data_IF_164023252211
#
_entry.id   IF_164023252211
#
_cell.length_a   1.000
_cell.length_b   1.000
_cell.length_c   1.000
_cell.angle_alpha   90.00
_cell.angle_beta   90.00
_cell.angle_gamma   90.00
#
_symmetry.space_group_name_H-M   'P 1'
#
loop_
_entity.id
_entity.type
_entity.pdbx_description
1 polymer ?
#
# COMPACT_ATOMS: atom_id res chain seq x y z
N UNK A 1 -5.67 27.05 4.08
CA UNK A 1 -4.63 26.29 5.19
C UNK A 1 -3.91 25.07 3.99
N UNK A 2 -2.93 25.43 3.47
CA UNK A 2 -2.54 23.89 3.10
C UNK A 2 -1.60 23.37 4.12
N UNK A 3 -2.13 22.29 4.17
CA UNK A 3 -1.75 21.12 4.86
C UNK A 3 0.13 20.80 4.08
N UNK A 4 0.74 20.94 4.42
CA UNK A 4 1.96 20.14 4.09
C UNK A 4 1.98 18.71 3.75
N UNK A 5 1.18 17.70 2.35
CA UNK A 5 1.71 16.54 2.74
C UNK A 5 2.76 15.97 2.78
N UNK A 6 3.18 15.71 4.40
CA UNK A 6 4.15 14.97 5.18
C UNK A 6 3.84 13.56 3.85
N UNK A 7 5.59 13.07 3.32
CA UNK A 7 5.60 12.22 2.63
C UNK A 7 4.83 10.74 3.16
N UNK A 8 4.41 10.75 3.73
CA UNK A 8 3.59 9.16 4.24
C UNK A 8 2.45 9.39 4.05
N UNK A 9 1.81 8.32 2.42
CA UNK A 9 0.63 8.13 2.49
C UNK A 9 -0.34 7.32 3.56
N UNK A 10 -1.36 8.47 3.49
CA UNK A 10 -2.17 8.53 4.81
C UNK A 10 -2.72 6.94 5.06
N UNK A 11 -2.81 6.43 6.54
CA UNK A 11 -2.95 5.35 6.78
C UNK A 11 -4.22 5.16 6.25
N UNK A 12 -4.73 3.90 5.60
CA UNK A 12 -5.83 3.26 5.14
C UNK A 12 -6.25 3.75 3.76
N UNK A 13 -4.98 4.46 2.86
CA UNK A 13 -5.02 4.27 1.38
C UNK A 13 -4.99 2.83 1.01
N UNK A 14 -5.55 2.73 -0.51
CA UNK A 14 -5.56 1.88 -1.10
C UNK A 14 -3.49 1.97 -1.78
N UNK A 15 -3.84 0.71 -2.21
CA UNK A 15 -2.19 0.41 -1.98
C UNK A 15 -2.13 0.74 -3.74
N UNK A 16 -3.10 0.47 -4.66
CA UNK A 16 -3.46 0.49 -5.74
C UNK A 16 -3.07 1.42 -6.83
N UNK A 17 -3.32 2.81 -6.09
CA UNK A 17 -2.84 3.91 -6.84
C UNK A 17 -1.27 3.92 -7.12
N UNK A 18 -0.24 4.00 -5.86
CA UNK A 18 0.72 3.51 -6.17
C UNK A 18 1.75 2.64 -7.05
N UNK A 19 0.96 1.11 -6.93
CA UNK A 19 0.55 0.43 -8.23
C UNK A 19 0.97 0.77 -9.72
N UNK A 20 -0.59 1.18 -9.56
CA UNK A 20 -0.60 2.10 -11.07
C UNK A 20 0.04 3.04 -11.41
N UNK A 21 0.54 4.27 -10.37
CA UNK A 21 1.94 5.02 -10.55
C UNK A 21 3.18 4.21 -10.97
N UNK A 22 3.42 3.08 -10.46
CA UNK A 22 4.90 2.38 -10.91
C UNK A 22 4.50 2.09 -11.68
N UNK A 23 3.23 1.17 -12.45
CA UNK A 23 3.28 0.46 -13.73
C UNK A 23 3.00 1.59 -14.73
N UNK A 24 2.45 2.87 -15.06
CA UNK A 24 2.35 3.79 -15.52
C UNK A 24 3.78 4.63 -16.06
N UNK A 25 4.73 4.43 -15.68
CA UNK A 25 6.38 5.02 -16.01
C UNK A 25 6.58 4.17 -17.20
N UNK A 26 7.24 2.62 -16.79
CA UNK A 26 7.37 2.05 -17.73
C UNK A 26 6.23 1.42 -19.10
N UNK A 27 5.29 1.37 -18.71
CA UNK A 27 4.71 1.37 -19.78
C UNK A 27 4.28 2.55 -20.77
N UNK A 28 4.55 3.80 -20.94
CA UNK A 28 4.21 5.03 -21.31
C UNK A 28 2.93 5.50 -21.26
N UNK A 29 1.91 5.21 -20.24
CA UNK A 29 0.61 5.15 -20.00
C UNK A 29 0.36 6.40 -18.84
N UNK A 30 -0.58 7.05 -19.34
CA UNK A 30 -1.32 8.15 -18.01
C UNK A 30 -1.20 7.35 -16.92
N UNK A 31 -1.07 8.73 -15.60
CA UNK A 31 -1.41 7.31 -14.03
C UNK A 31 -2.83 7.45 -14.06
N UNK A 32 -3.63 7.84 -14.53
CA UNK A 32 -4.97 7.40 -14.36
C UNK A 32 -5.66 6.85 -15.33
N UNK A 33 -4.73 6.18 -16.26
CA UNK A 33 -5.52 4.96 -17.41
C UNK A 33 -6.16 3.64 -16.12
N UNK A 34 -7.21 3.60 -16.42
CA UNK A 34 -8.16 2.57 -15.80
C UNK A 34 -8.05 0.97 -16.01
N UNK A 35 -7.11 0.74 -17.01
CA UNK A 35 -6.21 -0.61 -17.23
C UNK A 35 -4.88 -1.15 -16.31
N UNK A 36 -4.85 0.68 -16.09
CA UNK A 36 -3.51 0.20 -14.61
C UNK A 36 -3.83 -0.32 -13.48
N UNK A 37 -5.13 0.13 -12.85
CA UNK A 37 -6.01 -0.12 -12.03
C UNK A 37 -6.43 -1.53 -11.76
N UNK A 38 -6.59 -2.33 -12.99
CA UNK A 38 -6.66 -3.78 -13.08
C UNK A 38 -5.23 -4.36 -13.11
N UNK A 39 -4.45 -4.11 -13.36
CA UNK A 39 -3.13 -4.57 -13.04
C UNK A 39 -2.41 -4.44 -11.67
N UNK A 40 -2.45 -3.56 -11.45
CA UNK A 40 -2.15 -3.05 -9.93
C UNK A 40 -3.15 -4.16 -9.07
N UNK A 41 -4.48 -4.63 -9.27
CA UNK A 41 -4.99 -5.44 -8.31
C UNK A 41 -4.49 -7.01 -8.65
N UNK A 42 -4.41 -6.95 -9.57
CA UNK A 42 -3.78 -8.20 -10.11
C UNK A 42 -2.25 -8.63 -9.76
N UNK A 43 -1.63 -7.82 -9.34
CA UNK A 43 0.26 -7.53 -8.79
C UNK A 43 -0.63 -7.94 -7.05
N UNK A 44 -0.99 -7.24 -6.60
CA UNK A 44 -2.29 -7.04 -5.60
C UNK A 44 -2.54 -8.52 -5.11
N UNK A 45 -3.12 -9.39 -5.60
CA UNK A 45 -3.82 -10.67 -5.66
C UNK A 45 -2.62 -11.58 -5.55
N UNK A 46 -2.00 -11.34 -6.62
CA UNK A 46 -0.66 -12.51 -7.05
C UNK A 46 0.52 -12.53 -5.48
N UNK A 47 0.37 -11.41 -4.72
CA UNK A 47 1.69 -10.91 -3.76
C UNK A 47 0.49 -11.62 -2.07
N UNK A 48 -0.62 -11.34 -2.43
CA UNK A 48 -1.86 -11.50 -1.16
C UNK A 48 -1.62 -13.51 -1.41
N UNK A 49 -1.54 -14.01 -2.37
CA UNK A 49 -1.48 -15.15 -1.98
C UNK A 49 -0.19 -16.13 -2.05
N UNK A 50 0.64 -15.11 -1.63
CA UNK A 50 2.07 -15.85 -1.59
C UNK A 50 3.16 -15.84 -2.40
N UNK A 51 2.88 -14.68 -3.65
CA UNK A 51 3.65 -14.84 -5.03
C UNK A 51 5.15 -14.33 -4.70
N UNK A 52 5.81 -14.54 -4.88
CA UNK A 52 7.37 -14.02 -4.74
C UNK A 52 7.68 -12.88 -5.50
N UNK A 53 8.51 -11.80 -5.88
CA UNK A 53 9.27 -10.89 -6.81
C UNK A 53 9.89 -12.03 -7.82
N UNK A 54 9.63 -13.18 -8.06
CA UNK A 54 10.01 -13.53 -9.93
C UNK A 54 8.46 -14.24 -10.72
N UNK A 55 7.97 -14.07 -9.53
CA UNK A 55 6.29 -13.89 -9.91
C UNK A 55 6.22 -13.11 -10.48
N UNK A 56 5.89 -11.73 -9.48
CA UNK A 56 5.54 -10.68 -10.17
C UNK A 56 6.49 -10.01 -11.52
N UNK A 57 7.64 -10.20 -11.25
CA UNK A 57 8.54 -10.22 -12.69
C UNK A 57 8.14 -10.63 -14.02
N UNK A 58 7.89 -12.41 -13.55
CA UNK A 58 7.07 -12.74 -14.86
C UNK A 58 5.66 -12.27 -15.22
N UNK A 59 5.12 -11.71 -14.21
CA UNK A 59 3.11 -11.30 -14.53
C UNK A 59 3.96 -9.63 -15.41
N UNK A 60 4.89 -8.84 -14.78
CA UNK A 60 5.32 -7.30 -15.79
C UNK A 60 5.73 -7.91 -17.13
N UNK A 61 6.73 -8.87 -17.12
CA UNK A 61 7.07 -9.05 -19.04
C UNK A 61 5.58 -9.34 -19.69
N UNK A 62 4.80 -10.13 -19.15
CA UNK A 62 3.17 -10.30 -19.75
C UNK A 62 2.66 -9.23 -20.34
N UNK A 63 3.14 -8.49 -18.84
CA UNK A 63 1.88 -7.28 -18.89
C UNK A 63 2.20 -6.40 -20.03
N UNK A 64 3.65 -6.24 -20.96
CA UNK A 64 4.16 -4.90 -21.99
C UNK A 64 3.75 -6.62 -23.04
N UNK A 65 3.71 -7.31 -23.18
CA UNK A 65 2.81 -8.54 -24.20
C UNK A 65 1.04 -7.58 -24.56
N UNK A 66 0.07 -7.78 -22.86
CA UNK A 66 -0.83 -7.14 -23.43
C UNK A 66 -1.36 -5.78 -23.76
N UNK A 67 -0.68 -4.83 -23.29
CA UNK A 67 -0.44 -3.48 -23.77
C UNK A 67 0.05 -3.52 -25.50
N UNK A 68 0.38 -4.72 -26.56
CA UNK A 68 1.04 -4.66 -27.70
C UNK A 68 2.54 -3.66 -27.77
N UNK A 69 2.93 -3.54 -26.46
CA UNK A 69 4.84 -3.14 -26.23
C UNK A 69 6.06 -4.21 -26.73
N UNK A 70 6.61 -3.43 -27.07
CA UNK A 70 8.19 -4.33 -26.59
C UNK A 70 8.48 -5.02 -25.97
N UNK A 71 8.54 -6.20 -25.55
CA UNK A 71 9.30 -6.78 -24.23
C UNK A 71 10.39 -5.89 -23.71
N UNK A 72 10.20 -5.63 -22.73
CA UNK A 72 11.18 -5.15 -21.65
C UNK A 72 12.45 -5.92 -21.75
N UNK A 73 13.57 -5.00 -22.06
CA UNK A 73 14.87 -6.02 -21.68
C UNK A 73 14.80 -6.55 -20.22
N UNK A 74 15.67 -7.56 -19.77
CA UNK A 74 15.70 -8.29 -18.31
C UNK A 74 16.08 -7.17 -17.11
N UNK A 75 16.70 -6.07 -16.90
CA UNK A 75 16.88 -5.93 -16.34
C UNK A 75 15.27 -4.50 -15.81
N UNK A 76 14.90 -3.87 -17.03
CA UNK A 76 13.62 -3.41 -16.22
C UNK A 76 12.60 -3.91 -15.91
N UNK A 77 12.69 -5.34 -16.96
CA UNK A 77 11.28 -6.45 -16.00
C UNK A 77 12.00 -6.89 -14.68
N UNK A 78 12.98 -6.68 -14.11
CA UNK A 78 13.73 -6.89 -12.88
C UNK A 78 13.16 -6.01 -11.88
N UNK A 79 13.57 -4.94 -12.20
CA UNK A 79 13.44 -3.20 -11.61
C UNK A 79 12.02 -3.12 -11.52
N UNK A 80 11.52 -3.31 -12.27
CA UNK A 80 9.72 -3.26 -12.32
C UNK A 80 8.90 -4.19 -11.74
N UNK A 81 9.58 -5.82 -11.60
CA UNK A 81 9.36 -7.40 -10.92
C UNK A 81 9.48 -6.24 -9.18
N UNK A 82 10.40 -6.06 -8.86
CA UNK A 82 11.10 -5.69 -7.46
C UNK A 82 10.10 -4.33 -7.10
N UNK A 83 9.86 -3.53 -8.09
CA UNK A 83 9.17 -2.08 -7.36
C UNK A 83 7.98 -2.63 -6.47
N UNK A 84 7.08 -3.38 -8.11
CA UNK A 84 6.22 -3.63 -7.62
C UNK A 84 5.65 -4.99 -6.74
N UNK A 85 6.52 -5.30 -6.30
CA UNK A 85 6.68 -6.39 -4.82
C UNK A 85 6.89 -5.86 -3.55
N UNK A 86 7.41 -4.83 -3.88
CA UNK A 86 8.31 -4.04 -2.51
C UNK A 86 7.27 -3.38 -2.22
N UNK A 87 6.33 -2.23 -3.30
CA UNK A 87 5.25 -1.36 -2.55
C UNK A 87 4.55 -2.34 -2.01
N UNK A 88 3.83 -3.32 -2.89
CA UNK A 88 2.53 -4.34 -2.59
C UNK A 88 3.19 -4.85 -0.91
N UNK A 89 4.32 -5.42 -0.85
CA UNK A 89 4.51 -6.30 0.89
C UNK A 89 4.60 -4.92 1.92
N UNK A 90 5.12 -3.53 1.47
CA UNK A 90 5.13 -2.57 2.79
C UNK A 90 3.44 -2.04 2.63
N UNK A 91 2.84 -2.09 1.51
CA UNK A 91 1.36 -1.75 1.69
C UNK A 91 0.75 -2.75 2.74
N UNK A 92 0.41 -3.70 2.38
CA UNK A 92 -0.10 -5.11 3.14
C UNK A 92 1.22 -5.24 4.73
N UNK A 93 2.07 -5.04 4.83
CA UNK A 93 1.97 -4.96 6.34
C UNK A 93 1.52 -3.98 7.06
N UNK A 94 1.69 -2.51 6.28
CA UNK A 94 1.13 -1.37 6.97
C UNK A 94 -0.78 -1.37 7.04
N UNK A 95 -1.14 -2.14 6.05
CA UNK A 95 -2.61 -2.56 6.70
C UNK A 95 -3.10 -3.51 7.66
N UNK A 96 -2.13 -4.34 7.65
CA UNK A 96 -2.25 -5.14 8.64
C UNK A 96 -1.87 -4.97 9.89
N UNK A 97 -0.62 -4.29 9.94
CA UNK A 97 -0.45 -3.33 11.49
C UNK A 97 -1.50 -2.76 11.77
N UNK A 98 -2.04 -2.11 10.86
CA UNK A 98 -3.11 -1.01 11.11
C UNK A 98 -4.55 -1.21 11.78
N UNK A 99 -4.94 -2.86 10.90
CA UNK A 99 -6.00 -3.47 11.58
C UNK A 99 -5.68 -4.02 12.77
N UNK A 100 -4.22 -4.59 13.23
CA UNK A 100 -3.87 -4.84 14.62
C UNK A 100 -3.99 -3.86 15.85
N UNK A 101 -3.57 -2.79 15.13
CA UNK A 101 -4.03 -1.58 16.29
C UNK A 101 -5.56 -1.19 16.46
N UNK A 102 -6.42 -1.38 15.27
CA UNK A 102 -7.38 -0.98 15.61
C UNK A 102 -8.02 -2.05 16.36
N UNK A 103 -8.27 -3.49 16.05
CA UNK A 103 -8.45 -4.72 16.98
C UNK A 103 -8.07 -4.31 18.80
N UNK A 104 -6.76 -4.35 19.15
CA UNK A 104 -6.11 -3.27 20.36
C UNK A 104 -6.92 -2.31 20.87
N UNK A 105 -7.41 -1.21 20.21
CA UNK A 105 -7.89 0.09 20.52
C UNK A 105 -9.52 -0.56 20.79
N UNK A 106 -9.80 -1.25 20.30
CA UNK A 106 -11.56 -2.28 20.51
C UNK A 106 -11.54 -2.46 21.85
N UNK A 107 -10.24 -3.57 22.10
CA UNK A 107 -10.04 -4.30 23.25
C UNK A 107 -9.97 -3.30 24.50
N UNK A 108 -9.20 -2.27 24.31
CA UNK A 108 -9.06 -1.25 25.46
C UNK A 108 -10.07 -1.21 26.30
N UNK A 109 -10.25 -0.90 27.53
CA UNK A 109 -11.73 -0.51 28.39
C UNK A 109 -11.57 1.26 27.72
N UNK A 110 -13.02 1.60 27.61
CA UNK A 110 -13.82 2.92 27.51
C UNK A 110 -12.51 4.14 28.62
N UNK A 111 -11.58 4.10 27.69
CA UNK A 111 -11.10 5.31 28.63
C UNK A 111 -12.36 6.42 29.61
N UNK A 112 -12.17 6.76 30.70
CA UNK A 112 -13.00 7.59 31.43
C UNK A 112 -12.73 8.58 30.75
N UNK A 113 -13.97 9.86 30.91
CA UNK A 113 -13.76 10.93 30.21
C UNK A 113 -12.41 11.93 31.33
N UNK A 114 -12.36 12.91 30.15
CA UNK A 114 -10.83 13.43 30.57
C UNK A 114 -11.23 14.31 31.66
N UNK A 115 -12.15 14.56 31.92
CA UNK A 115 -12.89 15.34 33.13
C UNK A 115 -12.63 14.33 34.34
N UNK A 116 -13.47 12.94 34.24
CA UNK A 116 -13.11 12.52 35.61
C UNK A 116 -11.91 11.75 35.35
N UNK A 117 -10.83 11.50 34.87
CA UNK A 117 -9.41 11.25 34.98
C UNK A 117 -8.72 12.32 35.76
N UNK A 118 -8.65 13.91 35.06
CA UNK A 118 -8.68 15.04 36.05
C UNK A 118 -9.29 14.50 37.66
N UNK A 119 -10.34 14.58 37.69
CA UNK A 119 -10.97 14.70 39.03
C UNK A 119 -10.47 14.07 40.12
N UNK A 120 -10.26 12.51 39.68
CA UNK A 120 -9.36 11.11 40.17
C UNK A 120 -8.25 11.44 40.43
N UNK A 121 -7.42 12.41 39.18
CA UNK A 121 -5.68 12.92 39.69
C UNK A 121 -6.13 13.94 40.83
N UNK A 122 -6.54 14.63 40.81
CA UNK A 122 -6.76 15.96 41.78
C UNK A 122 -6.76 15.33 42.74
N UNK A 123 -7.63 14.48 42.94
CA UNK A 123 -8.45 13.68 44.32
C UNK A 123 -7.32 13.03 45.12
N UNK A 124 -5.98 12.21 43.87
CA UNK A 124 -5.24 11.52 44.61
C UNK A 124 -3.88 12.30 44.83
N UNK A 125 -3.94 13.77 44.59
CA UNK A 125 -2.85 14.45 44.69
C UNK A 125 -2.54 14.98 46.20
N UNK A 126 -1.12 14.45 46.83
CA UNK A 126 -0.87 14.83 48.37
C UNK A 126 -0.99 15.85 48.48
#
# INVERSE_FOLDING_TARGET
>A
MTTHRGNWVERNDPIEPELARVLAHPLGLPHDDARLLEHALTVRGLVEAGGNEVDVTKYARRLFESFGLPKPDAVVARLLGLALWHVTKAGLVRNNAQRRVEELVRQLPPEAPLSERLAAAIERAP
#
